data_IF_948191584117
#
_entry.id   IF_948191584117
#
_cell.length_a   1.000
_cell.length_b   1.000
_cell.length_c   1.000
_cell.angle_alpha   90.00
_cell.angle_beta   90.00
_cell.angle_gamma   90.00
#
_symmetry.space_group_name_H-M   'P 1'
#
loop_
_entity.id
_entity.type
_entity.pdbx_description
1 polymer ?
#
# COMPACT_ATOMS: atom_id res chain seq x y z
N UNK A 1 -12.25 16.24 -13.80
CA UNK A 1 -11.88 16.06 -14.79
C UNK A 1 -10.84 17.23 -15.15
N UNK A 2 -9.92 16.51 -15.49
CA UNK A 2 -8.63 16.78 -16.24
C UNK A 2 -9.30 17.67 -17.47
N UNK A 3 -8.40 19.39 -17.88
CA UNK A 3 -8.67 19.52 -19.32
C UNK A 3 -8.21 18.91 -20.23
N UNK A 4 -8.08 18.43 -21.46
CA UNK A 4 -7.84 18.19 -22.78
C UNK A 4 -5.99 18.89 -22.87
N UNK A 5 -5.84 19.33 -22.58
CA UNK A 5 -4.83 20.49 -22.55
C UNK A 5 -3.77 19.36 -21.34
N UNK A 6 -4.26 19.12 -20.25
CA UNK A 6 -3.26 18.74 -19.72
C UNK A 6 -3.35 17.09 -19.76
N UNK A 7 -4.20 16.54 -20.39
CA UNK A 7 -3.75 15.25 -20.62
C UNK A 7 -3.18 15.01 -22.09
N UNK A 8 -3.28 16.06 -23.04
CA UNK A 8 -2.19 16.62 -24.08
C UNK A 8 -0.72 16.98 -23.73
N UNK A 9 -0.98 17.27 -22.62
CA UNK A 9 0.89 17.49 -21.94
C UNK A 9 1.28 16.62 -21.13
N UNK A 10 0.69 15.52 -21.14
CA UNK A 10 1.10 14.62 -20.32
C UNK A 10 1.67 13.34 -21.31
N UNK A 11 0.31 13.31 -22.00
CA UNK A 11 0.55 12.43 -23.45
C UNK A 11 2.35 12.52 -24.09
N UNK A 12 2.38 14.14 -24.12
CA UNK A 12 3.71 14.64 -25.27
C UNK A 12 4.63 14.49 -23.59
N UNK A 13 4.50 14.65 -22.58
CA UNK A 13 5.55 14.25 -21.44
C UNK A 13 6.40 12.47 -21.35
N UNK A 14 5.23 11.66 -21.75
CA UNK A 14 5.54 10.54 -21.17
C UNK A 14 5.74 9.97 -22.45
N UNK A 15 5.65 10.31 -23.77
CA UNK A 15 6.26 10.15 -25.16
C UNK A 15 7.59 10.68 -25.66
N UNK A 16 8.13 11.59 -24.71
CA UNK A 16 9.75 12.14 -24.80
C UNK A 16 10.26 11.43 -23.52
N UNK A 17 9.75 10.83 -23.07
CA UNK A 17 10.27 9.70 -22.05
C UNK A 17 10.36 8.52 -22.16
N UNK A 18 9.95 8.45 -23.91
CA UNK A 18 10.10 6.51 -24.63
C UNK A 18 8.97 5.87 -23.96
N UNK A 19 7.90 6.23 -23.35
CA UNK A 19 6.68 5.84 -23.35
C UNK A 19 5.95 5.15 -24.65
N UNK A 20 5.44 3.98 -24.61
CA UNK A 20 4.76 3.50 -25.62
C UNK A 20 3.04 2.76 -25.18
N UNK A 21 3.26 2.98 -23.88
CA UNK A 21 2.20 2.08 -23.59
C UNK A 21 1.53 1.97 -21.84
N UNK A 22 0.18 2.53 -21.97
CA UNK A 22 0.02 3.33 -20.89
C UNK A 22 -0.86 1.74 -20.16
N UNK A 23 -1.05 2.02 -18.72
CA UNK A 23 -1.67 0.86 -18.13
C UNK A 23 -2.54 2.00 -17.03
N UNK A 24 -3.84 1.54 -17.00
CA UNK A 24 -5.21 2.12 -16.08
C UNK A 24 -4.91 0.92 -15.34
N UNK A 25 -5.11 1.40 -14.16
CA UNK A 25 -4.86 0.06 -13.08
C UNK A 25 -5.95 0.63 -11.93
N UNK A 26 -6.90 -0.46 -11.68
CA UNK A 26 -7.83 -0.46 -10.75
C UNK A 26 -7.61 -1.41 -9.76
N UNK A 27 -7.73 -1.20 -7.83
CA UNK A 27 -7.20 -2.52 -7.57
C UNK A 27 -8.88 -3.42 -7.66
N UNK A 28 -8.45 -4.43 -7.12
CA UNK A 28 -9.86 -5.56 -7.08
C UNK A 28 -10.01 -5.38 -5.00
N UNK A 29 -11.06 -6.41 -5.12
CA UNK A 29 -11.48 -6.63 -3.87
C UNK A 29 -10.37 -7.12 -3.13
N UNK A 30 -9.31 -8.25 -3.17
CA UNK A 30 -8.36 -8.54 -3.20
C UNK A 30 -7.06 -8.05 -2.92
N UNK A 31 -7.07 -6.84 -3.63
CA UNK A 31 -6.28 -6.07 -3.31
C UNK A 31 -4.71 -6.40 -4.33
N UNK A 32 -5.73 -6.50 -5.82
CA UNK A 32 -4.78 -7.44 -6.91
C UNK A 32 -4.83 -6.04 -8.34
N UNK A 33 -4.21 -5.41 -8.37
CA UNK A 33 -4.36 -4.70 -9.47
C UNK A 33 -4.84 -4.72 -10.93
N UNK A 34 -5.84 -4.69 -11.47
CA UNK A 34 -6.25 -5.30 -13.31
C UNK A 34 -6.32 -4.37 -13.84
N UNK A 35 -6.32 -4.36 -14.79
CA UNK A 35 -6.01 -3.18 -15.91
C UNK A 35 -6.06 -3.79 -17.10
N UNK A 36 -6.11 -2.78 -18.52
CA UNK A 36 -5.89 -2.79 -19.51
C UNK A 36 -4.99 -2.09 -19.96
N UNK A 37 -4.10 -2.15 -20.76
CA UNK A 37 -3.37 -1.16 -21.61
C UNK A 37 -3.47 -1.21 -23.05
N UNK A 38 -3.05 0.16 -23.18
CA UNK A 38 -3.19 0.70 -24.63
C UNK A 38 -2.18 1.52 -25.00
N UNK A 39 -1.98 1.92 -26.23
CA UNK A 39 -0.67 2.13 -27.04
C UNK A 39 -1.11 3.79 -26.46
N UNK A 40 0.58 4.17 -26.12
CA UNK A 40 0.64 5.81 -25.78
C UNK A 40 -0.52 6.62 -26.34
N UNK A 41 -0.48 6.63 -27.95
CA UNK A 41 -1.52 7.41 -29.01
C UNK A 41 -3.19 7.34 -28.54
N UNK A 42 -3.88 6.47 -27.78
CA UNK A 42 -4.72 6.62 -27.15
C UNK A 42 -5.22 6.79 -26.24
N UNK A 43 -3.96 7.45 -25.38
CA UNK A 43 -4.21 7.95 -23.96
C UNK A 43 -5.43 9.21 -23.56
N UNK A 44 -5.73 9.92 -24.71
CA UNK A 44 -6.59 10.78 -24.51
C UNK A 44 -8.43 9.57 -24.28
N UNK A 45 -8.57 8.44 -25.01
CA UNK A 45 -9.74 7.90 -25.02
C UNK A 45 -9.58 6.88 -23.50
N UNK A 46 -8.50 6.77 -23.13
CA UNK A 46 -7.86 5.95 -22.30
C UNK A 46 -8.56 7.09 -20.57
N UNK A 47 -7.86 8.26 -21.04
CA UNK A 47 -8.17 9.25 -19.76
C UNK A 47 -10.01 9.31 -19.82
N UNK A 48 -10.72 9.67 -20.79
CA UNK A 48 -12.37 9.43 -20.93
C UNK A 48 -13.10 8.05 -20.73
N UNK A 49 -12.38 7.41 -19.88
CA UNK A 49 -12.73 6.02 -19.52
C UNK A 49 -13.16 4.82 -20.84
N UNK A 50 -12.62 5.13 -21.93
CA UNK A 50 -12.80 3.99 -22.86
C UNK A 50 -12.43 2.39 -22.89
N UNK A 51 -11.89 2.07 -21.67
CA UNK A 51 -11.81 0.87 -21.09
C UNK A 51 -13.01 0.14 -20.21
N UNK A 52 -13.51 -0.57 -20.45
CA UNK A 52 -14.72 -1.40 -20.48
C UNK A 52 -13.59 -2.72 -19.69
N UNK A 53 -14.90 -3.22 -18.29
CA UNK A 53 -14.74 -4.50 -18.00
C UNK A 53 -15.97 -5.25 -17.01
N UNK A 54 -15.90 -6.38 -17.90
CA UNK A 54 -17.31 -7.06 -17.36
C UNK A 54 -17.27 -7.70 -16.13
N UNK A 55 -18.00 -7.01 -15.47
CA UNK A 55 -17.72 -7.00 -13.92
C UNK A 55 -18.33 -8.47 -13.63
N UNK A 56 -18.67 -9.17 -14.21
CA UNK A 56 -18.98 -11.06 -13.46
C UNK A 56 -17.07 -11.79 -14.10
N UNK A 57 -16.63 -10.83 -14.29
CA UNK A 57 -14.79 -11.58 -14.87
C UNK A 57 -14.44 -11.33 -13.24
N UNK A 58 -14.55 -10.60 -12.20
CA UNK A 58 -14.01 -10.21 -11.24
C UNK A 58 -14.93 -10.05 -9.78
N UNK A 59 -14.10 -11.06 -9.35
CA UNK A 59 -14.64 -11.42 -7.51
C UNK A 59 -15.28 -9.67 -6.93
N UNK A 60 -16.34 -10.80 -5.91
CA UNK A 60 -16.88 -9.81 -5.16
C UNK A 60 -18.10 -8.68 -5.68
N UNK A 61 -17.93 -8.77 -6.81
CA UNK A 61 -19.02 -7.07 -7.35
C UNK A 61 -20.41 -7.79 -7.53
N UNK A 62 -20.37 -9.01 -7.64
CA UNK A 62 -21.75 -9.78 -7.77
C UNK A 62 -22.86 -9.40 -8.85
N UNK A 63 -22.08 -9.66 -10.26
CA UNK A 63 -22.49 -8.87 -11.33
C UNK A 63 -22.67 -10.22 -12.58
N UNK A 64 -23.59 -10.01 -12.90
CA UNK A 64 -24.14 -11.05 -13.60
C UNK A 64 -23.64 -11.16 -15.15
N UNK A 65 -23.62 -11.83 -16.37
CA UNK A 65 -23.21 -11.62 -17.50
C UNK A 65 -24.14 -10.51 -18.49
N UNK A 66 -24.97 -10.10 -18.21
CA UNK A 66 -25.76 -9.29 -18.67
C UNK A 66 -25.86 -7.89 -18.24
N UNK A 67 -25.11 -7.54 -17.12
CA UNK A 67 -24.72 -6.48 -16.46
C UNK A 67 -24.43 -5.51 -17.12
N UNK A 68 -24.52 -4.25 -16.72
CA UNK A 68 -23.41 -3.18 -17.98
C UNK A 68 -22.27 -3.26 -17.08
N UNK A 69 -21.28 -3.10 -18.12
CA UNK A 69 -19.77 -3.13 -17.97
C UNK A 69 -19.44 -2.03 -16.93
N UNK A 70 -18.22 -2.28 -16.27
CA UNK A 70 -17.51 -1.23 -15.17
C UNK A 70 -16.54 -0.42 -16.57
N UNK A 71 -16.24 1.00 -16.31
CA UNK A 71 -15.66 1.67 -17.22
C UNK A 71 -14.31 1.84 -16.15
N UNK A 72 -12.90 2.19 -16.39
CA UNK A 72 -11.32 2.81 -15.81
C UNK A 72 -11.21 3.88 -16.13
N UNK A 73 -11.20 4.99 -15.42
CA UNK A 73 -10.79 6.01 -15.50
C UNK A 73 -9.41 6.36 -14.76
N UNK A 74 -8.89 6.62 -15.39
CA UNK A 74 -7.24 6.93 -14.54
C UNK A 74 -7.36 8.39 -13.84
N UNK A 75 -5.93 8.21 -13.22
CA UNK A 75 -6.12 9.45 -12.71
C UNK A 75 -4.88 10.08 -12.63
N UNK A 76 -4.46 10.89 -14.19
CA UNK A 76 -3.31 11.15 -15.14
C UNK A 76 -2.43 11.97 -14.12
N UNK A 77 -2.73 12.53 -12.87
CA UNK A 77 -1.85 13.31 -12.32
C UNK A 77 -0.92 12.37 -11.58
N UNK A 78 -1.20 11.17 -11.52
CA UNK A 78 -0.68 9.84 -10.61
C UNK A 78 0.40 9.34 -11.72
N UNK A 79 0.27 9.10 -12.98
CA UNK A 79 1.32 8.39 -13.97
C UNK A 79 2.58 7.86 -13.19
N UNK A 80 3.04 7.41 -13.55
CA UNK A 80 4.08 7.05 -12.85
C UNK A 80 4.76 5.95 -13.99
N UNK A 81 6.26 6.74 -14.68
CA UNK A 81 6.82 5.34 -15.39
C UNK A 81 7.20 4.31 -14.90
N UNK A 82 7.44 2.85 -15.53
CA UNK A 82 7.82 2.11 -14.42
C UNK A 82 9.22 1.98 -14.40
N UNK A 83 9.72 1.88 -13.65
CA UNK A 83 11.99 2.30 -13.20
C UNK A 83 11.81 1.29 -13.95
N UNK A 84 12.10 -0.36 -14.20
CA UNK A 84 12.14 -1.87 -15.08
C UNK A 84 12.43 -1.52 -16.30
N UNK A 85 10.50 -1.02 -16.79
CA UNK A 85 10.48 -0.89 -17.81
C UNK A 85 9.83 0.63 -18.24
N UNK A 86 10.26 1.37 -18.96
CA UNK A 86 10.34 2.72 -19.28
C UNK A 86 9.37 2.98 -20.16
N UNK A 87 9.55 2.05 -21.45
CA UNK A 87 8.39 2.07 -22.39
C UNK A 87 6.47 1.56 -21.71
N UNK A 88 6.89 1.60 -20.47
CA UNK A 88 5.31 1.42 -19.68
C UNK A 88 4.79 2.66 -18.92
N UNK A 89 3.94 2.84 -18.79
CA UNK A 89 3.34 4.13 -17.68
C UNK A 89 2.34 3.41 -17.22
N UNK A 90 2.19 3.21 -15.58
CA UNK A 90 1.42 3.24 -14.85
C UNK A 90 0.48 3.94 -14.43
N UNK A 91 -0.74 4.20 -14.12
CA UNK A 91 -1.82 5.14 -13.75
C UNK A 91 -3.07 4.87 -13.33
N UNK A 92 -3.22 4.83 -11.60
CA UNK A 92 -4.22 4.76 -10.70
C UNK A 92 -5.36 5.25 -11.32
N UNK A 93 -6.34 4.11 -11.44
CA UNK A 93 -7.61 4.31 -12.16
C UNK A 93 -9.28 4.05 -10.75
N UNK A 94 -9.52 4.91 -11.16
CA UNK A 94 -11.27 4.85 -10.66
C UNK A 94 -12.38 3.62 -11.12
N UNK A 95 -12.86 2.96 -10.84
CA UNK A 95 -14.05 1.87 -11.26
C UNK A 95 -14.97 3.06 -11.52
N UNK A 96 -16.06 2.99 -12.89
CA UNK A 96 -16.85 3.88 -12.58
C UNK A 96 -17.88 2.81 -13.56
N UNK A 97 -19.20 2.99 -12.68
CA UNK A 97 -20.44 2.19 -13.73
C UNK A 97 -21.86 3.48 -13.73
N UNK A 98 -22.50 2.84 -15.20
CA UNK A 98 -23.06 3.80 -15.81
C UNK A 98 -22.63 5.34 -15.53
N UNK A 99 -21.45 5.69 -15.68
CA UNK A 99 -21.15 7.02 -15.78
C UNK A 99 -20.98 7.47 -14.77
N UNK A 100 -20.74 7.08 -13.53
CA UNK A 100 -20.36 7.90 -12.03
C UNK A 100 -19.68 6.44 -11.33
N UNK A 101 -18.85 7.45 -10.58
CA UNK A 101 -17.81 6.51 -9.65
C UNK A 101 -18.05 5.32 -9.08
N UNK A 102 -18.15 4.03 -9.20
CA UNK A 102 -18.22 3.06 -8.51
C UNK A 102 -17.93 2.70 -6.75
N UNK A 103 -19.32 2.76 -6.16
CA UNK A 103 -18.61 3.30 -4.95
C UNK A 103 -18.42 1.79 -4.41
N UNK A 104 -18.15 0.30 -4.75
CA UNK A 104 -17.80 -0.60 -4.33
C UNK A 104 -16.36 -0.73 -4.87
N UNK A 105 -15.79 0.15 -5.61
CA UNK A 105 -14.38 0.40 -6.24
C UNK A 105 -13.61 0.86 -4.65
N UNK A 106 -12.04 0.22 -4.39
CA UNK A 106 -11.57 0.86 -2.88
C UNK A 106 -11.16 2.21 -3.31
N UNK A 107 -10.77 2.26 -4.40
CA UNK A 107 -9.76 3.76 -4.14
C UNK A 107 -11.00 4.84 -4.28
N UNK A 108 -12.23 4.81 -5.20
CA UNK A 108 -13.44 5.14 -5.01
C UNK A 108 -13.92 5.73 -3.39
N UNK A 109 -13.83 4.23 -2.71
CA UNK A 109 -14.58 4.20 -1.72
C UNK A 109 -13.55 5.30 -0.26
N UNK A 110 -12.05 5.11 -0.54
CA UNK A 110 -11.05 6.03 0.22
C UNK A 110 -11.24 7.52 -0.60
N UNK A 111 -11.22 7.98 -1.79
CA UNK A 111 -11.82 8.97 -1.91
C UNK A 111 -12.88 9.66 -1.52
N UNK A 112 -14.44 8.78 -1.56
CA UNK A 112 -15.22 8.88 -0.63
C UNK A 112 -15.53 9.74 0.71
N UNK A 113 -14.61 8.51 1.40
CA UNK A 113 -13.92 9.12 2.57
C UNK A 113 -13.32 10.38 3.12
N UNK A 114 -12.44 10.44 2.41
CA UNK A 114 -11.39 11.65 2.21
C UNK A 114 -12.30 13.57 1.77
N UNK A 115 -13.59 13.15 0.99
CA UNK A 115 -14.16 14.13 0.58
C UNK A 115 -15.34 14.20 1.59
N UNK A 116 -15.82 13.56 2.47
CA UNK A 116 -16.58 14.04 3.84
C UNK A 116 -15.45 14.23 5.11
N UNK A 117 -14.51 14.05 5.18
CA UNK A 117 -13.20 14.80 5.98
C UNK A 117 -13.25 15.96 5.66
N UNK A 118 -13.02 16.34 3.83
CA UNK A 118 -12.97 17.35 3.43
C UNK A 118 -14.03 18.07 3.88
N UNK A 119 -15.53 17.67 4.28
CA UNK A 119 -16.50 18.64 4.32
C UNK A 119 -16.46 19.47 5.72
N UNK A 120 -15.94 18.71 6.58
CA UNK A 120 -15.44 18.93 8.10
C UNK A 120 -14.06 19.36 7.95
N UNK A 121 -13.19 20.28 6.89
CA UNK A 121 -12.07 20.60 6.72
C UNK A 121 -11.11 19.78 7.17
N UNK A 122 -11.03 18.82 7.04
CA UNK A 122 -9.81 17.94 7.58
C UNK A 122 -8.85 17.18 6.22
N UNK A 123 -7.99 17.28 6.24
CA UNK A 123 -6.95 16.55 5.52
C UNK A 123 -6.17 15.38 6.04
N UNK A 124 -6.51 14.34 5.24
CA UNK A 124 -5.33 13.22 5.86
C UNK A 124 -3.94 12.62 5.41
N UNK A 125 -2.72 12.61 6.03
CA UNK A 125 -1.95 11.85 6.00
C UNK A 125 -1.51 10.74 6.51
N UNK A 126 -0.63 9.64 5.57
CA UNK A 126 -0.61 8.47 5.87
C UNK A 126 0.60 7.93 5.63
N UNK A 127 1.39 7.49 6.49
CA UNK A 127 2.79 6.84 6.58
C UNK A 127 2.18 5.28 6.10
N UNK A 128 2.91 4.47 5.78
CA UNK A 128 2.65 3.12 5.76
C UNK A 128 4.36 2.35 5.97
N UNK A 129 4.71 1.83 7.08
CA UNK A 129 5.78 0.73 7.29
C UNK A 129 5.09 -0.67 6.74
N UNK A 130 6.04 -1.04 5.35
CA UNK A 130 5.73 -1.90 4.76
C UNK A 130 6.64 -3.15 5.28
N UNK A 131 6.10 -4.06 5.92
CA UNK A 131 6.60 -5.02 5.93
C UNK A 131 6.82 -6.27 4.35
N UNK A 132 7.60 -7.14 4.40
CA UNK A 132 7.66 -8.50 3.43
C UNK A 132 8.31 -9.19 3.48
N UNK A 133 8.33 -10.47 3.25
CA UNK A 133 8.88 -11.50 3.06
C UNK A 133 9.83 -12.13 1.18
N UNK A 134 10.33 -11.94 1.71
CA UNK A 134 11.33 -12.62 -0.03
C UNK A 134 11.70 -14.10 0.41
N UNK A 135 11.25 -14.89 -0.37
CA UNK A 135 11.19 -16.31 -0.31
C UNK A 135 11.69 -16.70 -1.60
N UNK A 136 12.44 -17.91 -1.52
CA UNK A 136 12.72 -19.14 -2.34
C UNK A 136 11.50 -20.28 -2.19
N UNK A 137 10.93 -20.50 -3.79
CA UNK A 137 10.44 -21.44 -3.68
C UNK A 137 11.34 -22.97 -4.24
N UNK A 138 10.95 -24.00 -4.04
CA UNK A 138 11.57 -25.19 -4.08
C UNK A 138 10.93 -26.01 -5.39
N UNK A 139 11.57 -27.35 -6.32
CA UNK A 139 10.69 -27.71 -6.95
C UNK A 139 9.41 -28.57 -6.52
N UNK A 140 9.67 -28.43 -5.21
CA UNK A 140 7.83 -29.56 -4.81
C UNK A 140 6.74 -28.03 -4.57
N UNK A 141 7.64 -26.70 -4.31
CA UNK A 141 6.34 -26.39 -3.83
C UNK A 141 6.35 -25.16 -2.80
N UNK A 142 7.43 -26.22 -1.91
CA UNK A 142 7.88 -25.68 -0.45
C UNK A 142 8.15 -24.60 -0.65
N UNK A 143 7.94 -23.44 0.68
CA UNK A 143 8.81 -21.95 0.72
C UNK A 143 9.76 -22.16 1.53
N UNK A 144 10.58 -20.87 1.84
CA UNK A 144 11.85 -21.26 2.47
C UNK A 144 12.43 -19.60 2.13
N UNK A 145 13.42 -19.72 3.20
CA UNK A 145 13.89 -18.30 2.88
C UNK A 145 15.64 -18.14 1.95
N UNK A 146 15.47 -17.21 1.35
CA UNK A 146 16.52 -17.25 0.19
C UNK A 146 17.60 -17.46 0.45
N UNK A 147 18.51 -16.99 2.08
CA UNK A 147 20.22 -17.09 2.45
C UNK A 147 19.66 -18.12 3.23
N UNK A 148 20.64 -19.89 3.10
CA UNK A 148 20.38 -20.44 4.21
C UNK A 148 20.94 -20.22 5.41
N UNK A 149 21.24 -19.26 5.59
CA UNK A 149 22.64 -19.12 6.83
C UNK A 149 21.83 -17.82 7.35
N UNK A 150 20.52 -17.42 7.08
CA UNK A 150 19.52 -16.51 7.94
C UNK A 150 18.74 -17.49 9.13
N UNK A 151 19.39 -17.85 9.92
CA UNK A 151 19.34 -18.77 11.05
C UNK A 151 19.07 -18.04 12.48
N UNK A 152 19.46 -16.72 12.99
CA UNK A 152 19.12 -16.44 13.96
C UNK A 152 18.07 -16.54 14.51
N UNK A 153 17.59 -17.02 15.70
CA UNK A 153 16.06 -16.90 16.10
C UNK A 153 15.77 -15.78 16.90
N UNK A 154 16.97 -14.54 16.54
CA UNK A 154 15.67 -13.38 16.77
C UNK A 154 16.82 -12.40 15.71
N UNK A 155 16.24 -12.69 14.13
CA UNK A 155 16.62 -11.92 13.12
C UNK A 155 16.85 -10.32 13.38
N UNK A 156 15.89 -9.49 13.57
CA UNK A 156 15.41 -8.57 13.95
C UNK A 156 16.89 -7.73 14.14
N UNK A 157 17.02 -6.39 12.73
CA UNK A 157 18.39 -5.99 12.44
C UNK A 157 19.30 -6.09 12.40
N UNK A 158 19.50 -7.61 12.17
CA UNK A 158 20.73 -8.54 11.57
C UNK A 158 21.04 -7.86 10.08
N UNK A 159 22.82 -7.48 10.39
CA UNK A 159 23.15 -6.71 9.13
C UNK A 159 23.83 -7.78 8.39
N UNK A 160 24.14 -8.68 8.61
CA UNK A 160 24.49 -9.99 8.16
C UNK A 160 23.12 -10.32 6.84
N UNK A 161 22.05 -10.59 7.67
CA UNK A 161 20.74 -11.10 6.67
C UNK A 161 20.45 -10.02 6.22
N UNK A 162 20.97 -9.02 5.90
CA UNK A 162 20.19 -7.60 5.58
C UNK A 162 21.14 -7.69 4.14
N UNK A 163 22.25 -7.84 4.24
CA UNK A 163 23.51 -7.77 3.54
C UNK A 163 23.42 -9.34 2.85
N UNK A 164 23.26 -10.02 2.53
CA UNK A 164 22.88 -11.19 2.19
C UNK A 164 21.63 -11.32 1.09
N UNK A 165 21.08 -10.14 1.40
CA UNK A 165 19.54 -10.21 0.19
C UNK A 165 19.92 -8.58 -0.20
N UNK A 166 21.16 -7.89 -0.40
CA UNK A 166 21.29 -6.71 -0.59
C UNK A 166 20.96 -6.73 -2.10
N UNK A 167 21.16 -7.82 -3.03
CA UNK A 167 20.90 -7.26 -4.32
C UNK A 167 19.22 -6.92 -4.68
N UNK A 168 18.50 -7.54 -3.94
CA UNK A 168 16.92 -7.40 -4.20
C UNK A 168 16.36 -6.28 -3.59
N UNK A 169 17.34 -5.80 -2.31
CA UNK A 169 17.02 -4.94 -1.30
C UNK A 169 17.34 -3.73 -2.41
N UNK A 170 18.61 -3.42 -3.02
CA UNK A 170 18.92 -1.93 -3.43
C UNK A 170 18.46 -2.11 -4.66
N UNK A 171 17.63 -2.64 -5.81
CA UNK A 171 16.88 -2.59 -6.47
C UNK A 171 15.55 -1.58 -6.16
N UNK A 172 15.08 -2.56 -4.98
CA UNK A 172 14.12 -1.75 -4.53
C UNK A 172 14.16 -0.40 -3.99
N UNK A 173 14.88 -0.37 -3.24
CA UNK A 173 15.40 1.34 -2.33
C UNK A 173 15.25 1.72 -3.60
N UNK A 174 16.59 1.86 -4.72
CA UNK A 174 16.98 2.53 -5.53
C UNK A 174 15.49 3.12 -6.36
N UNK A 175 14.42 2.50 -6.96
CA UNK A 175 13.54 2.28 -7.52
C UNK A 175 12.27 3.23 -6.36
N UNK A 176 12.66 3.09 -5.43
CA UNK A 176 11.64 4.46 -4.58
C UNK A 176 12.27 5.41 -4.86
N UNK A 177 13.57 5.59 -4.66
CA UNK A 177 14.04 7.03 -4.34
C UNK A 177 13.85 7.67 -5.84
N UNK A 178 14.58 6.51 -7.11
CA UNK A 178 13.60 7.33 -8.54
C UNK A 178 12.21 7.52 -8.72
N UNK A 179 11.59 7.10 -7.70
CA UNK A 179 9.97 7.97 -7.95
C UNK A 179 10.17 8.84 -7.04
N UNK A 180 10.80 9.37 -6.08
CA UNK A 180 10.68 10.72 -5.60
C UNK A 180 9.75 10.26 -4.48
N UNK A 181 9.86 8.99 -3.64
CA UNK A 181 9.06 8.47 -2.44
C UNK A 181 9.88 8.68 -1.34
N UNK A 182 11.47 9.54 -1.13
CA UNK A 182 12.01 9.55 -0.30
C UNK A 182 12.00 8.26 0.95
N UNK A 183 12.95 6.71 0.50
CA UNK A 183 13.03 6.14 1.50
C UNK A 183 14.13 6.36 2.32
N UNK A 184 13.40 6.28 3.66
CA UNK A 184 14.10 6.52 4.82
C UNK A 184 15.03 5.87 5.44
N UNK A 185 14.49 4.68 5.94
CA UNK A 185 14.79 3.90 6.41
C UNK A 185 14.79 2.44 5.37
N UNK A 186 15.18 1.20 5.61
CA UNK A 186 14.75 -0.23 5.40
C UNK A 186 15.69 -1.21 5.98
N UNK A 187 15.31 -2.19 6.75
CA UNK A 187 16.18 -3.23 7.83
C UNK A 187 15.64 -4.73 7.44
N UNK A 188 16.04 -5.50 7.84
CA UNK A 188 15.91 -6.80 8.19
C UNK A 188 14.75 -7.11 9.64
N UNK A 189 13.68 -7.71 9.48
CA UNK A 189 12.60 -7.77 10.19
C UNK A 189 12.80 -8.81 11.02
N UNK A 190 11.74 -9.04 12.26
CA UNK A 190 11.69 -9.72 13.33
C UNK A 190 11.76 -11.43 12.99
N UNK A 191 10.96 -12.02 11.37
CA UNK A 191 11.72 -13.18 11.08
C UNK A 191 12.37 -13.24 9.96
N UNK A 192 13.40 -14.43 9.73
CA UNK A 192 14.27 -15.00 8.72
C UNK A 192 13.54 -14.53 7.60
N UNK A 193 13.98 -14.08 6.27
CA UNK A 193 13.87 -13.42 4.92
C UNK A 193 12.83 -12.13 4.98
N UNK A 194 12.35 -11.95 5.98
CA UNK A 194 11.47 -10.30 6.48
C UNK A 194 12.32 -9.74 6.32
N UNK A 195 11.72 -8.03 5.57
CA UNK A 195 12.10 -6.99 5.16
C UNK A 195 11.06 -6.13 5.38
N UNK A 196 11.53 -4.99 5.93
CA UNK A 196 10.76 -3.54 6.11
C UNK A 196 11.16 -2.40 5.46
N UNK A 197 10.06 -1.69 4.51
CA UNK A 197 10.57 -0.38 3.56
C UNK A 197 9.73 0.86 4.39
N UNK A 198 10.37 1.26 4.69
CA UNK A 198 10.04 3.06 4.87
C UNK A 198 9.81 4.29 4.25
N UNK A 199 9.46 4.45 3.72
CA UNK A 199 8.93 6.19 2.65
C UNK A 199 8.43 6.83 3.34
N UNK A 200 8.77 7.96 2.94
CA UNK A 200 7.91 9.23 3.46
C UNK A 200 6.49 9.44 3.59
N UNK A 201 5.94 9.78 4.65
CA UNK A 201 4.06 10.29 3.82
C UNK A 201 4.06 10.93 3.23
N UNK A 202 2.53 10.82 2.07
CA UNK A 202 1.96 11.85 1.68
C UNK A 202 0.50 12.04 2.17
N UNK A 203 -0.38 12.48 1.29
CA UNK A 203 -2.28 12.40 1.49
C UNK A 203 -2.62 11.12 1.13
N UNK A 204 -3.31 10.35 1.87
CA UNK A 204 -3.66 9.25 1.93
C UNK A 204 -4.04 8.82 0.75
N UNK A 205 -4.30 9.53 -0.06
CA UNK A 205 -4.64 8.92 -1.84
C UNK A 205 -3.51 8.20 -2.41
N UNK A 206 -2.69 9.25 -2.43
CA UNK A 206 -1.22 9.02 -2.72
C UNK A 206 -0.13 7.85 -2.01
N UNK A 207 -0.20 8.01 -0.94
CA UNK A 207 0.45 6.36 -0.01
C UNK A 207 -0.34 5.53 -0.58
N UNK A 208 -1.47 4.89 -0.41
CA UNK A 208 -2.59 3.96 -1.32
C UNK A 208 -2.19 3.80 -2.30
N UNK A 209 -2.07 4.70 -3.30
CA UNK A 209 -1.98 4.05 -5.05
C UNK A 209 -0.42 3.42 -4.71
N UNK A 210 0.78 4.49 -4.06
CA UNK A 210 2.10 3.56 -3.64
C UNK A 210 2.82 2.80 -3.34
N UNK A 211 1.21 2.48 -1.98
CA UNK A 211 1.63 0.73 -1.36
C UNK A 211 1.04 0.06 -2.50
N UNK A 212 0.09 -0.01 -3.23
CA UNK A 212 -0.74 -0.57 -4.47
C UNK A 212 0.70 -0.98 -5.60
N UNK A 213 1.23 -0.03 -6.33
CA UNK A 213 2.22 0.20 -6.57
C UNK A 213 3.85 -0.75 -5.91
N UNK A 214 3.93 -0.58 -4.70
CA UNK A 214 5.06 -1.01 -4.37
C UNK A 214 4.96 -2.17 -4.29
N UNK A 215 4.03 -3.34 -3.97
CA UNK A 215 3.72 -4.39 -4.18
C UNK A 215 4.13 -4.95 -5.30
N UNK A 216 3.56 -4.05 -6.41
CA UNK A 216 3.91 -4.97 -7.84
C UNK A 216 5.28 -4.77 -7.84
N UNK A 217 6.26 -3.72 -7.81
CA UNK A 217 7.28 -3.33 -7.94
C UNK A 217 8.15 -4.49 -7.09
N UNK A 218 7.95 -4.69 -6.15
CA UNK A 218 8.90 -5.65 -4.88
C UNK A 218 8.54 -6.79 -5.68
N UNK A 219 7.71 -7.20 -6.41
CA UNK A 219 7.48 -8.55 -6.89
C UNK A 219 8.42 -8.94 -8.34
N UNK A 220 7.90 -7.42 -8.73
CA UNK A 220 9.13 -7.70 -10.25
C UNK A 220 9.98 -8.02 -9.78
N UNK A 221 10.86 -6.90 -9.12
CA UNK A 221 12.51 -7.63 -8.55
C UNK A 221 12.90 -8.65 -8.07
N UNK A 222 12.05 -8.88 -7.43
CA UNK A 222 12.17 -10.62 -6.34
C UNK A 222 12.46 -11.58 -7.81
N UNK A 223 11.29 -11.80 -8.53
CA UNK A 223 10.48 -12.50 -10.02
C UNK A 223 12.23 -12.75 -10.90
N UNK A 224 12.86 -11.20 -10.83
CA UNK A 224 14.11 -11.22 -11.43
C UNK A 224 15.12 -12.02 -11.02
N UNK A 225 15.23 -12.36 -9.90
CA UNK A 225 16.14 -13.00 -9.08
C UNK A 225 15.75 -14.26 -8.93
N UNK A 226 14.89 -14.67 -9.42
CA UNK A 226 13.78 -15.99 -9.26
C UNK A 226 14.07 -16.83 -7.97
N UNK A 227 13.24 -15.09 -7.17
CA UNK A 227 12.65 -15.27 -5.72
C UNK A 227 11.20 -14.69 -6.36
N UNK A 228 10.53 -14.66 -4.79
CA UNK A 228 9.09 -14.31 -4.13
C UNK A 228 8.93 -13.59 -3.37
N UNK A 229 8.83 -12.49 -3.40
CA UNK A 229 8.75 -11.69 -2.50
C UNK A 229 7.16 -11.68 -2.14
N UNK A 230 6.29 -11.26 -0.74
CA UNK A 230 5.07 -11.88 -0.17
C UNK A 230 4.49 -10.73 0.89
N UNK A 231 3.86 -9.98 0.39
CA UNK A 231 3.23 -9.59 1.90
C UNK A 231 1.72 -10.05 2.47
N UNK A 232 1.90 -11.71 2.13
CA UNK A 232 1.21 -12.90 2.65
C UNK A 232 0.84 -12.29 4.69
N UNK A 233 0.13 -11.94 5.27
CA UNK A 233 0.24 -11.87 7.28
C UNK A 233 0.98 -12.93 7.54
N UNK A 234 1.16 -14.12 7.10
CA UNK A 234 1.65 -15.36 8.34
C UNK A 234 2.15 -16.45 6.89
N UNK A 235 2.78 -16.40 6.38
CA UNK A 235 3.28 -17.13 5.24
C UNK A 235 4.13 -18.21 6.03
N UNK A 236 4.23 -18.39 7.22
CA UNK A 236 5.09 -19.58 8.11
C UNK A 236 4.61 -19.44 9.24
N UNK A 237 4.24 -20.53 9.82
CA UNK A 237 3.64 -21.30 11.20
C UNK A 237 4.45 -20.82 12.73
N UNK A 238 5.50 -21.27 11.91
CA UNK A 238 6.80 -20.76 13.20
C UNK A 238 8.02 -19.84 13.00
N UNK A 239 7.10 -18.43 12.08
CA UNK A 239 7.83 -17.23 12.09
C UNK A 239 7.00 -16.31 12.58
N UNK A 240 7.43 -15.22 13.00
CA UNK A 240 6.36 -13.68 13.02
C UNK A 240 6.12 -13.42 11.55
N UNK A 241 4.71 -12.92 11.22
CA UNK A 241 3.98 -12.64 10.17
C UNK A 241 4.39 -11.11 9.88
N UNK A 242 3.80 -10.96 8.67
CA UNK A 242 3.91 -9.17 8.38
C UNK A 242 2.83 -8.26 9.02
N UNK A 243 3.06 -6.91 9.04
CA UNK A 243 2.70 -6.21 9.63
C UNK A 243 2.44 -4.98 8.40
N UNK A 244 1.80 -4.05 8.75
CA UNK A 244 1.78 -3.06 8.02
C UNK A 244 0.91 -1.57 8.91
N UNK A 245 2.57 -1.32 9.60
CA UNK A 245 1.62 -0.03 10.50
C UNK A 245 1.62 1.19 9.65
N UNK A 246 -0.06 1.70 10.41
CA UNK A 246 -0.19 2.71 9.33
C UNK A 246 -0.01 4.48 10.43
N UNK A 247 0.41 4.89 10.01
CA UNK A 247 1.21 6.08 10.74
C UNK A 247 0.08 7.37 10.11
N UNK A 248 -0.52 7.67 10.98
CA UNK A 248 -2.09 8.57 10.68
C UNK A 248 -1.80 10.10 11.11
N UNK A 249 -2.14 11.06 10.19
CA UNK A 249 -2.56 12.42 11.43
C UNK A 249 -3.51 12.88 10.64
N UNK A 250 -4.40 14.34 11.16
CA UNK A 250 -4.96 14.83 10.45
C UNK A 250 -4.34 16.09 10.50
N UNK A 251 -4.91 17.26 9.25
CA UNK A 251 -4.62 18.52 9.35
C UNK A 251 -5.84 19.46 8.74
N UNK A 252 -5.55 20.36 9.39
CA UNK A 252 -6.62 21.38 8.05
C UNK A 252 -6.63 22.11 7.04
N UNK A 253 -7.56 21.70 6.51
CA UNK A 253 -7.25 22.33 4.79
C UNK A 253 -6.78 23.59 4.42
N UNK A 254 -7.60 24.52 5.39
CA UNK A 254 -7.10 25.73 5.05
C UNK A 254 -5.27 26.58 5.37
N UNK A 255 -5.37 25.93 6.76
CA UNK A 255 -3.73 26.53 7.26
C UNK A 255 -2.76 25.51 6.77
N UNK A 256 -3.06 23.91 6.62
CA UNK A 256 -1.75 22.48 6.55
C UNK A 256 -1.44 22.58 7.38
N UNK A 257 -2.16 22.99 8.81
CA UNK A 257 -1.74 22.46 10.49
C UNK A 257 -1.98 21.21 10.88
N UNK A 258 -1.33 20.26 11.46
CA UNK A 258 -1.48 19.04 11.88
C UNK A 258 -2.58 19.38 13.58
N UNK A 259 -3.17 18.54 13.25
CA UNK A 259 -4.59 18.59 14.05
C UNK A 259 -4.21 17.72 15.33
N UNK A 260 -3.20 16.68 15.35
CA UNK A 260 -3.18 15.80 16.73
C UNK A 260 -1.94 16.02 17.40
N UNK A 261 -1.35 17.37 16.67
CA UNK A 261 0.48 17.47 17.53
C UNK A 261 0.20 18.52 18.19
N UNK A 262 0.81 19.03 19.74
CA UNK A 262 0.90 20.21 20.60
C UNK A 262 2.36 20.54 20.70
N UNK A 263 2.35 20.88 21.27
CA UNK A 263 3.54 21.47 22.95
C UNK A 263 3.51 20.16 23.73
N UNK A 264 4.53 19.17 24.17
CA UNK A 264 4.14 18.09 25.21
C UNK A 264 4.10 18.94 26.66
N UNK A 265 3.90 19.91 26.82
CA UNK A 265 3.53 21.40 27.79
C UNK A 265 1.92 21.38 27.78
N UNK A 266 1.36 21.10 27.03
CA UNK A 266 0.21 21.58 26.45
C UNK A 266 -1.10 20.31 26.92
N UNK A 267 -0.07 19.17 26.54
CA UNK A 267 -0.72 17.50 27.07
C UNK A 267 -0.92 17.48 28.37
N UNK A 268 -2.05 17.31 28.84
CA UNK A 268 -1.84 16.62 30.28
C UNK A 268 -0.73 15.55 30.32
N UNK A 269 -0.61 14.51 29.24
CA UNK A 269 -0.03 13.57 29.22
C UNK A 269 1.44 13.58 29.15
N UNK A 270 1.78 15.15 28.70
CA UNK A 270 3.06 15.39 28.39
C UNK A 270 3.73 14.74 26.71
N UNK A 271 2.81 13.91 26.46
CA UNK A 271 3.19 13.14 24.63
C UNK A 271 3.17 14.48 23.53
N UNK A 272 2.80 15.32 23.98
CA UNK A 272 2.17 16.33 22.79
C UNK A 272 0.97 16.03 21.68
N UNK A 273 0.41 15.38 22.16
CA UNK A 273 -1.01 15.11 21.62
C UNK A 273 -2.42 15.85 21.96
N UNK A 274 -2.97 16.26 20.69
CA UNK A 274 -4.20 17.45 21.36
C UNK A 274 -5.31 16.39 21.55
N UNK A 275 -6.38 17.63 22.00
CA UNK A 275 -7.29 16.75 22.52
C UNK A 275 -8.64 16.08 21.19
N UNK A 276 -8.15 16.67 20.36
CA UNK A 276 -9.13 15.97 18.85
C UNK A 276 -7.76 14.69 18.59
N UNK A 277 -6.42 14.75 18.58
CA UNK A 277 -5.87 13.53 18.72
C UNK A 277 -6.05 12.41 19.45
N UNK A 278 -6.51 12.58 20.76
CA UNK A 278 -7.12 11.72 21.84
C UNK A 278 -7.98 11.01 21.26
N UNK A 279 -9.10 11.63 20.93
CA UNK A 279 -10.63 11.58 20.50
C UNK A 279 -10.68 10.53 19.60
N UNK A 280 -9.43 10.76 18.18
CA UNK A 280 -9.04 9.93 17.23
C UNK A 280 -8.62 8.73 17.48
N UNK A 281 -7.90 8.27 18.39
CA UNK A 281 -7.21 7.22 19.05
C UNK A 281 -8.10 6.63 19.72
N UNK A 282 -8.86 7.09 20.59
CA UNK A 282 -10.78 6.45 21.12
C UNK A 282 -11.02 6.14 20.55
N UNK A 283 -11.30 6.73 18.90
CA UNK A 283 -12.37 6.04 17.88
C UNK A 283 -11.82 4.59 17.19
N UNK A 284 -10.23 4.64 17.05
CA UNK A 284 -9.87 3.25 16.85
C UNK A 284 -10.03 2.46 17.48
N UNK A 285 -9.61 2.78 18.77
CA UNK A 285 -9.85 1.51 19.85
C UNK A 285 -11.17 1.26 20.21
N UNK A 286 -12.33 2.04 20.48
CA UNK A 286 -13.18 1.79 20.28
C UNK A 286 -14.33 0.82 19.10
N UNK A 287 -13.46 1.02 18.03
CA UNK A 287 -14.17 0.30 16.79
C UNK A 287 -13.48 -0.83 16.45
N UNK A 288 -12.05 -0.85 16.78
CA UNK A 288 -10.98 -1.59 15.91
C UNK A 288 -11.38 -3.07 16.24
N UNK A 289 -12.03 -3.62 16.91
CA UNK A 289 -12.88 -5.75 16.47
C UNK A 289 -13.54 -5.23 15.30
N UNK A 290 -14.23 -3.74 14.87
CA UNK A 290 -14.85 -4.18 13.59
C UNK A 290 -14.01 -3.38 12.37
N UNK A 291 -12.82 -2.69 12.89
CA UNK A 291 -11.46 -2.79 11.88
C UNK A 291 -10.80 -4.11 11.65
N UNK A 292 -10.99 -5.04 12.10
CA UNK A 292 -10.22 -6.64 11.80
C UNK A 292 -10.94 -7.15 10.40
N UNK A 293 -12.25 -6.50 10.08
CA UNK A 293 -12.99 -7.36 9.41
C UNK A 293 -12.41 -6.14 8.01
N UNK A 294 -12.16 -5.55 8.15
CA UNK A 294 -11.53 -4.67 6.77
C UNK A 294 -9.98 -4.48 6.57
N UNK A 295 -9.51 -4.66 8.28
CA UNK A 295 -7.91 -4.25 8.13
C UNK A 295 -7.46 -6.30 7.87
N UNK A 296 -7.87 -7.29 8.67
CA UNK A 296 -7.63 -8.63 8.88
C UNK A 296 -8.30 -9.29 8.00
N UNK A 297 -8.74 -9.62 6.86
CA UNK A 297 -10.23 -9.95 6.41
C UNK A 297 -9.79 -11.19 5.87
N UNK A 298 -9.21 -11.89 5.61
CA UNK A 298 -8.81 -13.43 5.52
C UNK A 298 -8.28 -14.18 6.53
N UNK A 299 -8.71 -15.64 6.18
CA UNK A 299 -8.39 -16.82 7.16
C UNK A 299 -6.71 -16.79 7.71
N UNK A 300 -5.88 -16.65 6.27
CA UNK A 300 -4.25 -16.24 6.85
C UNK A 300 -4.08 -15.05 8.11
N UNK A 301 -5.06 -13.63 7.80
CA UNK A 301 -4.61 -12.57 8.93
C UNK A 301 -5.29 -13.40 10.52
N UNK A 302 -5.59 -14.33 10.68
CA UNK A 302 -5.95 -14.84 11.61
C UNK A 302 -4.85 -15.61 12.39
N UNK A 303 -4.28 -16.16 11.48
CA UNK A 303 -3.06 -17.05 11.90
C UNK A 303 -2.32 -16.29 12.65
N UNK A 304 -1.89 -14.75 11.82
CA UNK A 304 -1.20 -13.93 12.39
C UNK A 304 -1.36 -13.22 13.84
N UNK A 305 -2.93 -13.17 13.75
CA UNK A 305 -3.87 -12.41 15.36
C UNK A 305 -3.69 -13.60 16.36
N UNK A 306 -2.32 -14.10 16.84
CA UNK A 306 -2.22 -14.59 18.22
C UNK A 306 -1.55 -14.04 19.22
N UNK A 307 -1.66 -14.80 20.49
CA UNK A 307 -1.50 -14.32 21.74
C UNK A 307 -0.10 -14.19 22.18
N UNK A 308 0.35 -15.39 21.31
CA UNK A 308 1.63 -15.71 21.74
C UNK A 308 2.72 -15.84 20.04
N UNK A 309 3.60 -15.04 20.08
CA UNK A 309 4.52 -15.11 18.88
C UNK A 309 5.05 -16.59 18.72
N UNK A 310 5.34 -16.96 17.67
CA UNK A 310 6.27 -17.63 17.08
C UNK A 310 7.58 -17.82 17.28
N UNK A 311 8.12 -16.88 17.34
CA UNK A 311 9.54 -16.71 17.51
C UNK A 311 9.98 -15.77 18.48
N UNK A 312 9.31 -15.21 19.27
CA UNK A 312 9.08 -14.34 20.74
C UNK A 312 7.94 -14.98 21.42
N UNK A 313 7.98 -14.79 22.79
CA UNK A 313 7.19 -15.00 23.82
C UNK A 313 5.60 -14.07 23.41
N UNK A 314 6.02 -12.97 23.18
CA UNK A 314 5.27 -11.92 23.16
C UNK A 314 4.81 -12.27 21.79
N UNK A 315 3.48 -11.39 21.23
CA UNK A 315 3.04 -11.47 19.69
C UNK A 315 2.84 -9.45 19.88
N UNK A 316 3.29 -9.32 18.44
CA UNK A 316 3.00 -7.91 17.88
C UNK A 316 1.81 -7.81 17.21
N UNK A 317 1.21 -9.19 16.63
CA UNK A 317 0.21 -8.30 16.13
C UNK A 317 -1.01 -7.67 17.11
N UNK A 318 -1.93 -7.37 16.76
CA UNK A 318 -3.11 -6.08 17.96
C UNK A 318 -3.86 -7.21 18.18
N UNK A 319 -3.64 -8.00 19.40
CA UNK A 319 -4.43 -8.80 19.68
C UNK A 319 -5.33 -8.28 21.36
N UNK A 320 -5.01 -7.29 21.65
CA UNK A 320 -5.69 -6.19 22.48
C UNK A 320 -5.76 -5.02 22.09
N UNK A 321 -6.71 -4.08 22.35
CA UNK A 321 -6.85 -2.90 22.07
C UNK A 321 -6.08 -1.97 22.67
N UNK A 322 -5.31 -1.49 22.83
CA UNK A 322 -4.24 -0.05 23.69
C UNK A 322 -3.37 0.62 23.09
N UNK A 323 -3.12 1.45 23.57
CA UNK A 323 -2.12 2.70 23.39
C UNK A 323 -1.46 3.10 24.44
N UNK A 324 0.14 3.16 23.80
CA UNK A 324 0.98 4.18 24.85
C UNK A 324 1.83 4.99 23.70
N UNK A 325 2.75 5.71 24.59
CA UNK A 325 3.46 7.15 23.97
C UNK A 325 5.02 6.78 23.68
N UNK A 326 5.36 5.58 24.30
CA UNK A 326 6.83 5.42 23.23
C UNK A 326 7.17 4.32 23.50
N UNK A 327 6.08 3.42 23.12
CA UNK A 327 6.58 1.72 22.43
C UNK A 327 5.01 1.78 21.77
N UNK A 328 5.76 1.25 20.34
CA UNK A 328 4.89 1.09 18.90
C UNK A 328 4.61 0.02 19.17
N UNK A 329 4.58 -0.90 19.57
CA UNK A 329 3.21 -2.03 20.15
C UNK A 329 1.92 -2.07 20.60
N UNK A 330 2.30 -0.77 21.57
CA UNK A 330 0.56 0.30 21.85
C UNK A 330 0.25 0.55 21.06
#
# INVERSE_FOLDING_TARGET
MESNDDIAHLKQELTEKGVKYCIGAYVDIHGVPKAKVVPIAHLDHMAKGSERYTGYALDGLGQAPNDDELTSVPDMDRAIQLPWEPKIAWIPADNHFQGKPYPLNTRVALKNQLAEAAKLGYGMNLGIECEIFLLKQGEDGALSVPVADDKLTKPCYDVRGFVDNFSWLDKVATAINDLGWDLYSFDHEDANGQFEFDFNYADALTTCDRLTFFRFMAKHYAKEEGLLATMMPKPFADKTGNGAHFNMSLYDLETGKNLFACDPKDDPHGIGLTPFGYSFVAGILKHGRALCAVFAPTVNSYKRLVRRGAMSYFSWAPVFNSWGSNNRTN
#
